data_IF_089237352180
#
_entry.id   IF_089237352180
#
_cell.length_a   1.000
_cell.length_b   1.000
_cell.length_c   1.000
_cell.angle_alpha   90.00
_cell.angle_beta   90.00
_cell.angle_gamma   90.00
#
_symmetry.space_group_name_H-M   'P 1'
#
loop_
_entity.id
_entity.type
_entity.pdbx_description
1 polymer ?
#
# COMPACT_ATOMS: atom_id res chain seq x y z
N UNK A 1 -9.24 -10.49 12.06
CA UNK A 1 -7.71 -10.00 11.80
C UNK A 1 -8.07 -8.22 12.27
N UNK A 2 -7.15 -8.39 13.13
CA UNK A 2 -7.01 -6.77 13.31
C UNK A 2 -6.20 -5.46 13.24
N UNK A 3 -6.14 -4.80 12.19
CA UNK A 3 -5.37 -4.04 11.70
C UNK A 3 -5.60 -2.63 12.41
N UNK A 4 -4.14 -2.87 13.21
CA UNK A 4 -3.82 -1.54 14.13
C UNK A 4 -2.71 -0.76 13.96
N UNK A 5 -2.42 0.38 14.30
CA UNK A 5 -1.35 1.25 14.04
C UNK A 5 -1.36 1.61 12.62
N UNK A 6 -2.59 2.27 12.00
CA UNK A 6 -2.31 2.70 11.13
C UNK A 6 -2.14 4.80 10.62
N UNK A 7 -1.98 4.90 11.68
CA UNK A 7 -1.88 6.63 11.78
C UNK A 7 -1.03 7.03 11.01
N UNK A 8 -0.08 6.27 10.58
CA UNK A 8 1.22 7.03 9.71
C UNK A 8 1.12 6.69 8.54
N UNK A 9 -0.19 6.09 7.54
CA UNK A 9 -0.31 5.55 6.21
C UNK A 9 -0.44 6.33 5.49
N UNK A 10 -0.50 6.13 4.38
CA UNK A 10 -1.14 7.07 3.16
C UNK A 10 0.07 8.58 2.73
N UNK A 11 0.89 8.77 3.51
CA UNK A 11 1.91 9.68 4.07
C UNK A 11 2.38 9.99 1.67
N UNK A 12 2.21 11.40 1.12
CA UNK A 12 2.53 10.78 0.18
C UNK A 12 4.56 10.42 -0.53
N UNK A 13 5.46 10.64 -0.14
CA UNK A 13 6.61 9.94 -0.03
C UNK A 13 6.45 8.59 0.07
N UNK A 14 7.49 7.92 -0.30
CA UNK A 14 7.79 6.54 -0.68
C UNK A 14 8.46 6.32 0.72
N UNK A 15 8.18 6.56 2.29
CA UNK A 15 8.94 6.10 3.30
C UNK A 15 8.48 4.63 4.66
N UNK A 16 7.99 3.43 3.35
CA UNK A 16 8.08 2.15 3.71
C UNK A 16 8.86 1.68 4.66
N UNK A 17 7.84 1.46 6.12
CA UNK A 17 8.62 0.96 6.73
C UNK A 17 7.10 -0.18 7.63
N UNK A 18 8.03 -1.44 7.93
CA UNK A 18 6.99 -2.63 7.62
C UNK A 18 7.63 -3.61 8.86
N UNK A 19 7.23 -4.47 9.48
CA UNK A 19 7.40 -5.85 9.97
C UNK A 19 7.44 -6.97 8.86
N UNK A 20 6.77 -6.97 7.66
CA UNK A 20 6.22 -8.27 6.59
C UNK A 20 6.97 -8.36 5.76
N UNK A 21 8.68 -8.16 6.15
CA UNK A 21 10.48 -8.04 5.26
C UNK A 21 10.08 -9.73 5.26
N UNK A 22 9.61 -10.70 5.80
CA UNK A 22 9.96 -11.84 5.51
C UNK A 22 9.54 -12.33 4.39
N UNK A 23 8.59 -11.38 3.91
CA UNK A 23 7.72 -11.69 2.23
C UNK A 23 8.32 -10.79 1.33
N UNK A 24 9.72 -10.46 1.48
CA UNK A 24 10.05 -9.66 0.80
C UNK A 24 10.79 -10.52 -1.07
N UNK A 25 10.56 -9.94 -1.68
CA UNK A 25 10.29 -10.49 -3.19
C UNK A 25 9.77 -11.99 -3.53
N UNK A 26 9.17 -11.93 -2.43
CA UNK A 26 7.91 -13.18 -2.57
C UNK A 26 7.13 -12.70 -3.47
N UNK A 27 5.90 -13.70 -4.56
CA UNK A 27 5.02 -13.43 -5.05
C UNK A 27 3.92 -13.18 -4.33
N UNK A 28 2.93 -12.08 -5.00
CA UNK A 28 2.13 -11.75 -4.55
C UNK A 28 0.60 -12.35 -4.50
N UNK A 29 -0.01 -12.87 -4.17
CA UNK A 29 -0.67 -14.06 -4.02
C UNK A 29 -1.58 -13.74 -5.40
N UNK A 30 -2.26 -14.34 -6.44
CA UNK A 30 -2.99 -14.16 -7.55
C UNK A 30 -4.26 -13.18 -6.87
N UNK A 31 -5.16 -13.96 -6.14
CA UNK A 31 -6.24 -13.26 -5.40
C UNK A 31 -5.88 -11.80 -5.09
N UNK A 32 -4.85 -11.51 -4.01
CA UNK A 32 -4.78 -10.02 -3.69
C UNK A 32 -4.10 -9.42 -4.74
N UNK A 33 -3.96 -10.42 -5.79
CA UNK A 33 -4.05 -9.02 -7.37
C UNK A 33 -4.85 -8.81 -7.03
N UNK A 34 -5.79 -9.90 -7.94
CA UNK A 34 -7.22 -9.63 -8.58
C UNK A 34 -7.88 -8.52 -7.19
N UNK A 35 -8.10 -8.69 -6.52
CA UNK A 35 -8.16 -7.30 -5.86
C UNK A 35 -8.10 -6.16 -5.23
N UNK A 36 -6.49 -5.97 -5.60
CA UNK A 36 -5.88 -4.92 -5.96
C UNK A 36 -6.08 -4.34 -7.29
N UNK A 37 -6.33 -4.93 -8.38
CA UNK A 37 -6.79 -4.82 -9.80
C UNK A 37 -8.50 -3.76 -9.29
N UNK A 38 -9.33 -4.76 -8.80
CA UNK A 38 -10.86 -4.48 -8.53
C UNK A 38 -10.36 -3.20 -7.76
N UNK A 39 -10.07 -2.74 -6.68
CA UNK A 39 -9.86 -1.55 -5.67
C UNK A 39 -9.37 -0.62 -6.76
N UNK A 40 -8.31 -0.70 -7.67
CA UNK A 40 -8.27 0.71 -8.62
C UNK A 40 -9.63 0.33 -9.46
N UNK A 41 -10.14 -0.33 -9.77
CA UNK A 41 -11.62 0.38 -10.68
C UNK A 41 -12.57 0.90 -9.93
N UNK A 42 -12.18 0.45 -9.13
CA UNK A 42 -13.63 1.01 -7.97
C UNK A 42 -13.26 2.59 -7.38
N UNK A 43 -11.74 2.70 -7.31
CA UNK A 43 -11.28 3.59 -6.70
C UNK A 43 -11.62 4.85 -7.93
N UNK A 44 -11.35 4.39 -9.12
CA UNK A 44 -11.36 5.79 -10.36
C UNK A 44 -12.59 6.02 -10.70
N UNK A 45 -13.74 4.87 -10.35
CA UNK A 45 -15.27 4.93 -10.57
C UNK A 45 -15.92 5.86 -9.49
N UNK A 46 -15.65 5.98 -8.49
CA UNK A 46 -15.72 6.83 -7.44
C UNK A 46 -16.85 5.71 -6.63
N UNK A 47 -16.74 4.57 -6.38
CA UNK A 47 -17.35 3.86 -6.30
C UNK A 47 -18.04 3.87 -4.60
N UNK A 48 -18.76 3.99 -4.35
CA UNK A 48 -19.56 4.20 -2.85
C UNK A 48 -18.41 3.18 -1.75
N UNK A 49 -17.91 2.13 -2.07
CA UNK A 49 -16.54 1.51 -1.37
C UNK A 49 -15.83 1.84 -1.28
N UNK A 50 -15.31 2.59 -1.73
CA UNK A 50 -14.08 3.76 -1.71
C UNK A 50 -14.30 5.38 -1.51
N UNK A 51 -15.35 5.61 -1.03
CA UNK A 51 -16.20 6.56 -0.85
C UNK A 51 -15.43 7.95 0.48
N UNK A 52 -15.19 6.85 1.54
CA UNK A 52 -14.62 7.35 2.88
C UNK A 52 -12.52 7.38 2.75
N UNK A 53 -12.23 6.95 1.73
CA UNK A 53 -10.98 7.56 0.76
C UNK A 53 -10.94 8.95 0.43
N UNK A 54 -11.68 8.66 -0.48
CA UNK A 54 -12.02 10.62 -1.35
C UNK A 54 -12.54 11.69 -0.35
N UNK A 55 -13.13 11.31 0.82
CA UNK A 55 -13.00 12.12 1.97
C UNK A 55 -12.19 12.40 2.96
N UNK A 56 -11.56 11.22 3.44
CA UNK A 56 -10.49 11.91 3.57
C UNK A 56 -8.91 11.72 3.50
N UNK A 57 -8.99 11.33 2.63
CA UNK A 57 -7.26 11.61 1.91
C UNK A 57 -7.35 12.79 1.01
N UNK A 58 -6.29 13.56 0.92
CA UNK A 58 -5.66 14.73 -0.68
C UNK A 58 -5.91 13.64 -1.04
N UNK A 59 -6.16 14.75 -2.76
CA UNK A 59 -5.78 13.80 -3.90
C UNK A 59 -4.23 13.79 -3.96
N UNK A 60 -3.14 14.51 -3.59
CA UNK A 60 -2.03 14.43 -3.86
C UNK A 60 -1.68 12.66 -2.92
N UNK A 61 -2.12 12.17 -2.08
CA UNK A 61 -2.01 10.52 -0.84
C UNK A 61 -3.03 9.58 -2.04
N UNK A 62 -3.88 10.11 -2.69
CA UNK A 62 -4.68 9.00 -3.46
C UNK A 62 -3.78 8.64 -4.44
N UNK A 63 -3.22 9.86 -5.47
CA UNK A 63 -2.17 9.50 -6.53
C UNK A 63 -1.54 9.04 -6.03
N UNK A 64 -0.64 9.72 -5.11
CA UNK A 64 0.48 7.98 -4.23
C UNK A 64 0.07 6.47 -4.20
N UNK A 65 -1.28 6.86 -3.50
CA UNK A 65 -1.87 4.84 -3.44
C UNK A 65 -1.88 4.56 -4.87
N UNK A 66 -3.11 5.51 -6.03
CA UNK A 66 -2.75 4.36 -7.06
C UNK A 66 -1.61 4.10 -7.49
N UNK A 67 -0.43 5.20 -7.61
CA UNK A 67 0.33 4.77 -8.35
C UNK A 67 1.03 3.44 -7.53
N UNK A 68 1.32 3.25 -6.33
CA UNK A 68 1.73 2.52 -5.34
C UNK A 68 1.51 1.03 -5.49
N UNK A 69 -0.45 1.17 -5.74
CA UNK A 69 -0.76 -0.37 -5.99
C UNK A 69 -0.41 -0.80 -7.29
N UNK A 70 -0.94 0.03 -8.16
CA UNK A 70 0.06 -0.20 -10.03
C UNK A 70 1.66 -0.51 -9.85
N UNK A 71 2.39 -0.05 -9.36
CA UNK A 71 3.72 -0.58 -9.19
C UNK A 71 3.79 -1.88 -8.52
N UNK A 72 2.87 -2.23 -7.60
CA UNK A 72 3.34 -3.38 -6.66
C UNK A 72 2.42 -4.31 -7.62
N UNK A 73 1.29 -4.38 -8.13
CA UNK A 73 0.81 -5.22 -9.63
C UNK A 73 1.67 -5.47 -10.91
N UNK A 74 2.32 -4.36 -11.45
CA UNK A 74 3.25 -4.40 -12.16
C UNK A 74 4.54 -5.36 -11.51
N UNK A 75 5.33 -5.24 -10.74
CA UNK A 75 6.40 -6.19 -9.78
C UNK A 75 5.85 -7.49 -9.56
N UNK A 76 4.27 -7.32 -9.52
CA UNK A 76 3.68 -9.24 -9.22
C UNK A 76 4.27 -9.58 -7.72
N UNK A 77 5.57 -8.92 -7.03
CA UNK A 77 6.01 -9.17 -5.85
C UNK A 77 6.15 -8.54 -4.67
N UNK A 78 6.26 -8.76 -3.44
CA UNK A 78 6.15 -7.76 -2.34
C UNK A 78 7.75 -6.88 -2.32
N UNK A 79 7.95 -5.87 -1.75
CA UNK A 79 8.90 -5.13 -2.28
C UNK A 79 10.07 -4.83 -1.27
N UNK A 80 11.26 -5.14 -1.67
CA UNK A 80 12.10 -5.32 -1.27
C UNK A 80 12.79 -3.76 -0.42
N UNK A 81 13.27 -3.74 1.11
CA UNK A 81 13.69 -2.84 1.84
C UNK A 81 14.89 -2.32 1.26
N UNK A 82 14.70 -1.06 0.98
CA UNK A 82 15.90 0.15 0.40
C UNK A 82 17.05 0.42 1.28
N UNK A 83 18.02 -0.18 1.10
CA UNK A 83 19.29 -0.52 1.81
C UNK A 83 20.18 0.53 2.02
N UNK A 84 19.62 1.78 1.86
CA UNK A 84 19.90 3.60 2.10
C UNK A 84 19.09 4.02 3.17
N UNK A 85 18.06 3.12 3.53
CA UNK A 85 16.50 3.85 4.52
C UNK A 85 16.51 2.84 6.36
N UNK A 86 16.09 3.17 6.98
CA UNK A 86 15.30 2.69 7.70
C UNK A 86 13.94 2.04 7.63
N UNK A 87 14.14 1.04 7.59
CA UNK A 87 13.02 0.01 6.69
C UNK A 87 12.09 -0.52 7.75
N UNK A 88 12.96 -0.67 9.10
CA UNK A 88 11.72 -1.61 10.04
C UNK A 88 10.84 0.13 11.24
N UNK A 89 9.95 -0.19 11.48
CA UNK A 89 9.20 0.49 12.40
C UNK A 89 9.72 0.66 13.45
N UNK A 90 9.63 1.75 14.25
CA UNK A 90 10.15 2.36 16.01
C UNK A 90 8.95 2.05 17.08
N UNK A 91 9.42 1.35 17.97
CA UNK A 91 10.47 0.46 18.67
C UNK A 91 10.72 -0.68 17.82
N UNK A 92 12.01 -0.89 17.66
CA UNK A 92 12.74 -2.87 17.45
C UNK A 92 12.22 -3.19 19.36
N UNK A 93 11.06 -3.75 18.86
CA UNK A 93 10.80 -4.50 20.03
C UNK A 93 11.62 -6.35 20.19
#
# INVERSE_FOLDING_TARGET
IWAIDHGVCFHTQPKLRTVIWEFAAEPVPVDICEEMELFLVNLNAHDPQTAGLHETLSESELRALVRRTEGLLAAGQFPEPDPNRRCYPWPLV
#
